data_IF_782370728414
#
_entry.id   IF_782370728414
#
_cell.length_a   1.000
_cell.length_b   1.000
_cell.length_c   1.000
_cell.angle_alpha   90.00
_cell.angle_beta   90.00
_cell.angle_gamma   90.00
#
_symmetry.space_group_name_H-M   'P 1'
#
loop_
_entity.id
_entity.type
_entity.pdbx_description
1 polymer ?
#
# COMPACT_ATOMS: atom_id res chain seq x y z
N UNK A 1 -11.52 -36.46 -10.87
CA UNK A 1 -10.80 -35.00 -11.73
C UNK A 1 -9.79 -33.93 -11.23
N UNK A 2 -10.41 -33.49 -9.99
CA UNK A 2 -9.56 -32.91 -9.00
C UNK A 2 -8.29 -33.34 -8.64
N UNK A 3 -7.96 -34.39 -8.17
CA UNK A 3 -7.01 -35.13 -7.59
C UNK A 3 -6.02 -35.23 -8.42
N UNK A 4 -6.20 -35.86 -9.71
CA UNK A 4 -5.40 -35.88 -10.59
C UNK A 4 -4.64 -34.76 -11.40
N UNK A 5 -5.45 -33.42 -11.33
CA UNK A 5 -4.70 -32.14 -11.50
C UNK A 5 -3.94 -31.70 -10.32
N UNK A 6 -4.76 -31.79 -8.94
CA UNK A 6 -3.73 -31.60 -7.84
C UNK A 6 -2.20 -31.99 -7.96
N UNK A 7 -2.59 -33.40 -7.82
CA UNK A 7 -0.89 -34.07 -8.02
C UNK A 7 0.13 -33.66 -9.08
N UNK A 8 -0.88 -33.30 -10.46
CA UNK A 8 -0.05 -32.93 -11.44
C UNK A 8 0.89 -31.45 -11.34
N UNK A 9 -0.03 -30.59 -10.66
CA UNK A 9 0.53 -29.50 -9.78
C UNK A 9 1.71 -29.94 -8.99
N UNK A 10 1.49 -30.49 -8.17
CA UNK A 10 2.34 -30.98 -6.96
C UNK A 10 4.08 -31.83 -7.59
N UNK A 11 3.62 -32.48 -8.66
CA UNK A 11 4.73 -33.09 -9.14
C UNK A 11 5.51 -32.51 -9.68
N UNK A 12 5.40 -30.95 -10.29
CA UNK A 12 5.98 -29.74 -10.30
C UNK A 12 6.20 -28.80 -9.59
N UNK A 13 5.26 -28.32 -9.43
CA UNK A 13 5.39 -27.42 -7.90
C UNK A 13 4.84 -27.75 -6.84
N UNK A 14 5.05 -28.18 -5.66
CA UNK A 14 5.18 -28.15 -4.66
C UNK A 14 3.84 -27.45 -3.64
N UNK A 15 2.57 -27.59 -4.31
CA UNK A 15 1.83 -26.25 -4.19
C UNK A 15 1.10 -26.75 -2.60
N UNK A 16 0.61 -28.05 -2.83
CA UNK A 16 0.21 -28.14 -1.45
C UNK A 16 0.78 -28.36 -0.09
N UNK A 17 1.89 -28.65 -0.45
CA UNK A 17 2.92 -28.57 0.81
C UNK A 17 3.35 -26.82 1.34
N UNK A 18 3.66 -25.98 -0.09
CA UNK A 18 3.44 -25.01 0.14
C UNK A 18 2.33 -24.20 0.97
N UNK A 19 1.07 -24.40 0.76
CA UNK A 19 -0.03 -24.00 1.28
C UNK A 19 -0.48 -24.66 2.74
N UNK A 20 0.17 -25.74 3.00
CA UNK A 20 0.01 -26.31 4.12
C UNK A 20 0.74 -25.71 5.06
N UNK A 21 2.27 -25.81 4.65
CA UNK A 21 3.62 -24.82 5.73
C UNK A 21 3.02 -23.39 5.92
N UNK A 22 2.44 -22.73 4.83
CA UNK A 22 2.45 -20.88 5.06
C UNK A 22 1.00 -20.57 5.38
N UNK A 23 -0.18 -21.53 5.31
CA UNK A 23 -1.34 -20.91 5.57
C UNK A 23 -1.98 -22.13 6.31
N UNK A 24 -2.02 -23.62 6.24
CA UNK A 24 -3.14 -24.53 7.08
C UNK A 24 -2.63 -24.67 8.48
N UNK A 25 -1.21 -24.99 7.88
CA UNK A 25 -0.45 -25.59 9.42
C UNK A 25 0.56 -24.74 10.26
N UNK A 26 0.71 -22.99 9.42
CA UNK A 26 1.30 -22.04 10.07
C UNK A 26 0.64 -22.04 11.74
N UNK A 27 2.05 -21.88 12.30
CA UNK A 27 1.64 -22.01 13.98
C UNK A 27 1.22 -20.33 14.63
N UNK A 28 0.31 -19.85 14.12
CA UNK A 28 -0.31 -18.81 15.04
C UNK A 28 0.07 -18.65 16.40
N UNK A 29 0.45 -17.90 17.24
CA UNK A 29 0.28 -17.63 18.63
C UNK A 29 -0.87 -17.17 18.90
N UNK A 30 -1.77 -17.97 20.21
CA UNK A 30 -2.91 -18.04 21.12
C UNK A 30 -3.31 -17.16 21.34
N UNK A 31 -2.54 -15.84 21.47
CA UNK A 31 -2.46 -14.76 22.38
C UNK A 31 -2.66 -13.31 21.58
N UNK A 32 -2.46 -13.76 20.15
CA UNK A 32 -2.86 -12.76 19.26
C UNK A 32 -3.91 -11.49 19.34
N UNK A 33 -3.73 -10.12 19.46
CA UNK A 33 -5.41 -9.46 19.75
C UNK A 33 -5.39 -8.38 18.16
N UNK A 34 -6.58 -7.79 18.25
CA UNK A 34 -6.66 -6.85 17.12
C UNK A 34 -5.84 -5.82 16.83
N UNK A 35 -4.64 -5.94 17.73
CA UNK A 35 -3.33 -4.67 16.84
C UNK A 35 -2.58 -6.21 15.71
N UNK A 36 -3.02 -7.09 15.45
CA UNK A 36 -2.45 -7.46 14.90
C UNK A 36 -2.98 -8.18 13.49
N UNK A 37 -3.81 -7.78 13.44
CA UNK A 37 -4.94 -7.91 12.47
C UNK A 37 -4.94 -6.64 11.19
N UNK A 38 -3.75 -5.74 11.26
CA UNK A 38 -3.63 -3.82 10.64
C UNK A 38 -2.97 -4.55 9.32
N UNK A 39 -2.07 -6.29 9.70
CA UNK A 39 -0.59 -6.45 8.64
C UNK A 39 -2.15 -6.86 7.95
N UNK A 40 -2.92 -7.42 7.81
CA UNK A 40 -4.37 -8.51 6.67
C UNK A 40 -4.70 -7.36 6.19
N UNK A 41 -5.15 -6.57 6.64
CA UNK A 41 -5.74 -5.40 5.94
C UNK A 41 -5.23 -4.48 5.11
N UNK A 42 -3.82 -4.17 5.47
CA UNK A 42 -3.26 -3.76 4.91
C UNK A 42 -3.08 -4.34 3.34
N UNK A 43 -2.69 -5.52 3.14
CA UNK A 43 -2.95 -6.66 2.03
C UNK A 43 -4.48 -6.47 1.34
N UNK A 44 -5.67 -6.07 2.28
CA UNK A 44 -6.56 -5.95 1.04
C UNK A 44 -6.63 -4.78 0.49
N UNK A 45 -6.11 -3.44 1.21
CA UNK A 45 -6.04 -2.25 0.75
C UNK A 45 -4.80 -2.27 -0.61
N UNK A 46 -4.01 -3.02 -0.45
CA UNK A 46 -2.86 -2.57 -1.48
C UNK A 46 -3.96 -3.60 -3.00
N UNK A 47 -4.50 -4.78 -2.33
CA UNK A 47 -5.28 -5.45 -3.89
C UNK A 47 -6.07 -4.01 -3.87
N UNK A 48 -7.46 -3.33 -3.31
CA UNK A 48 -8.17 -2.21 -3.75
C UNK A 48 -7.24 -1.51 -4.34
N UNK A 49 -5.86 -0.58 -3.77
CA UNK A 49 -5.43 -0.07 -4.73
C UNK A 49 -4.67 -0.03 -6.19
N UNK A 50 -4.62 -1.34 -6.24
CA UNK A 50 -4.12 -2.15 -7.66
C UNK A 50 -5.36 -2.35 -8.40
N UNK A 51 -6.43 -2.84 -8.19
CA UNK A 51 -7.26 -3.14 -8.85
C UNK A 51 -7.98 -1.32 -9.66
N UNK A 52 -8.27 -0.68 -8.30
CA UNK A 52 -8.58 0.31 -8.89
C UNK A 52 -7.94 1.54 -9.48
N UNK A 53 -6.64 1.60 -8.90
CA UNK A 53 -5.43 1.81 -9.92
C UNK A 53 -4.80 1.69 -11.34
N UNK A 54 -5.33 0.71 -11.82
CA UNK A 54 -5.22 -0.09 -13.27
C UNK A 54 -6.60 0.25 -13.92
N UNK A 55 -8.14 0.66 -13.09
CA UNK A 55 -9.12 1.24 -13.86
C UNK A 55 -8.77 2.16 -14.30
N UNK A 56 -8.50 3.37 -13.16
CA UNK A 56 -8.03 4.62 -13.62
C UNK A 56 -7.16 4.85 -14.86
N UNK A 57 -6.26 4.27 -14.51
CA UNK A 57 -5.23 4.12 -15.42
C UNK A 57 -5.59 3.96 -17.00
N UNK A 58 -6.86 3.22 -17.36
CA UNK A 58 -7.64 3.57 -18.70
C UNK A 58 -8.14 4.41 -19.61
N UNK A 59 -8.71 5.54 -18.80
CA UNK A 59 -9.13 6.63 -18.57
C UNK A 59 -8.08 7.72 -17.62
N UNK A 60 -7.04 8.09 -18.00
CA UNK A 60 -6.15 9.37 -17.15
C UNK A 60 -5.42 9.49 -18.47
N UNK A 61 -5.01 10.61 -18.70
CA UNK A 61 -4.12 11.13 -19.38
C UNK A 61 -3.18 11.68 -19.04
N UNK A 62 -1.89 11.52 -18.95
CA UNK A 62 -0.47 11.56 -18.45
C UNK A 62 -0.33 13.18 -19.01
N UNK A 63 -0.82 13.95 -19.38
CA UNK A 63 -0.42 15.22 -19.90
C UNK A 63 -0.66 16.49 -19.04
N UNK A 64 -0.28 17.59 -19.22
CA UNK A 64 -0.13 19.07 -18.34
C UNK A 64 -1.34 19.31 -18.57
N UNK A 65 -2.36 19.16 -20.40
CA UNK A 65 -3.34 19.38 -20.61
C UNK A 65 -4.48 18.90 -20.25
N UNK A 66 -3.94 17.46 -20.23
CA UNK A 66 -4.97 16.18 -20.56
C UNK A 66 -5.35 15.60 -18.58
N UNK A 67 -4.52 15.76 -18.19
CA UNK A 67 -4.02 15.16 -16.60
C UNK A 67 -6.04 15.83 -15.88
N UNK A 68 -5.75 17.18 -15.78
CA UNK A 68 -7.16 17.30 -14.78
C UNK A 68 -8.37 17.13 -15.73
N UNK A 69 -8.31 17.15 -17.18
CA UNK A 69 -9.80 17.34 -17.62
C UNK A 69 -10.15 15.59 -17.67
N UNK A 70 -9.32 15.02 -17.82
CA UNK A 70 -9.16 13.18 -17.76
C UNK A 70 -9.75 12.81 -15.83
N UNK A 71 -9.24 13.77 -14.99
CA UNK A 71 -10.55 13.13 -14.09
C UNK A 71 -11.37 13.46 -13.91
N UNK A 72 -11.60 14.86 -14.51
CA UNK A 72 -13.19 15.17 -14.48
C UNK A 72 -13.92 14.26 -15.25
N UNK A 73 -13.43 13.93 -16.35
CA UNK A 73 -14.56 13.22 -17.03
C UNK A 73 -14.41 11.52 -16.40
N UNK A 74 -13.14 10.80 -15.93
CA UNK A 74 -13.39 9.93 -14.70
C UNK A 74 -14.78 10.11 -13.88
N UNK A 75 -14.79 11.20 -13.15
CA UNK A 75 -15.62 11.34 -12.01
C UNK A 75 -17.16 12.22 -12.70
N UNK A 76 -17.35 12.51 -13.63
CA UNK A 76 -18.62 12.90 -14.07
C UNK A 76 -19.15 12.03 -15.41
N UNK A 77 -18.65 11.83 -16.22
CA UNK A 77 -19.15 11.08 -17.48
C UNK A 77 -18.97 9.45 -18.04
N UNK A 78 -17.73 8.81 -17.17
CA UNK A 78 -17.65 7.47 -16.82
C UNK A 78 -18.53 7.12 -15.83
N UNK A 79 -19.39 6.24 -16.74
CA UNK A 79 -20.20 5.01 -15.55
C UNK A 79 -19.67 4.50 -14.38
N UNK A 80 -20.05 5.23 -13.02
CA UNK A 80 -19.29 4.76 -11.88
C UNK A 80 -17.92 5.17 -11.72
N UNK A 81 -17.63 5.77 -12.68
CA UNK A 81 -15.90 6.39 -12.42
C UNK A 81 -15.79 7.35 -11.25
N UNK A 82 -16.76 7.42 -10.35
CA UNK A 82 -16.46 8.38 -8.98
C UNK A 82 -16.25 7.19 -8.44
N UNK A 83 -16.86 6.32 -8.02
CA UNK A 83 -16.52 5.12 -6.68
C UNK A 83 -15.41 4.94 -7.21
N UNK A 84 -14.81 4.54 -8.67
CA UNK A 84 -13.42 4.35 -8.42
C UNK A 84 -12.24 5.09 -7.96
N UNK A 85 -12.46 6.04 -7.97
CA UNK A 85 -11.94 7.12 -8.37
C UNK A 85 -11.68 7.51 -6.80
N UNK A 86 -12.94 7.17 -6.09
CA UNK A 86 -13.11 7.45 -4.16
C UNK A 86 -12.57 6.18 -3.71
N UNK A 87 -12.74 5.03 -4.40
CA UNK A 87 -12.28 3.99 -3.47
C UNK A 87 -10.50 3.99 -3.58
N UNK A 88 -10.11 4.35 -4.81
CA UNK A 88 -8.56 4.94 -4.87
C UNK A 88 -7.78 5.94 -3.48
N UNK A 89 -8.85 7.46 -3.66
CA UNK A 89 -8.42 8.05 -2.56
C UNK A 89 -8.35 7.69 -1.24
N UNK A 90 -9.33 7.06 -1.03
CA UNK A 90 -10.24 6.91 0.22
C UNK A 90 -9.01 5.49 0.80
N UNK A 91 -8.75 4.92 -0.47
CA UNK A 91 -7.67 3.61 -0.26
C UNK A 91 -6.05 3.85 0.25
N UNK A 92 -6.04 4.73 -0.65
CA UNK A 92 -4.46 5.36 -0.01
C UNK A 92 -4.38 6.33 1.67
N UNK A 93 -5.50 6.81 2.16
CA UNK A 93 -5.49 7.56 3.52
C UNK A 93 -6.02 6.03 4.12
N UNK A 94 -6.68 4.89 3.98
CA UNK A 94 -6.65 3.66 4.50
C UNK A 94 -5.47 2.98 4.71
N UNK A 95 -4.61 3.00 3.43
CA UNK A 95 -3.22 2.78 3.57
C UNK A 95 -2.45 3.34 4.98
N UNK A 96 -2.55 4.29 4.53
CA UNK A 96 -1.22 5.35 5.78
C UNK A 96 -2.21 5.04 7.37
N UNK A 97 -3.19 5.01 7.30
CA UNK A 97 -3.94 5.00 8.86
C UNK A 97 -3.26 3.34 9.32
N UNK A 98 -3.27 2.10 8.35
CA UNK A 98 -3.23 0.78 8.51
C UNK A 98 -2.02 0.70 8.91
N UNK A 99 -0.61 1.48 8.06
CA UNK A 99 0.67 1.27 8.39
C UNK A 99 1.39 1.91 9.67
N UNK A 100 0.30 2.91 9.59
CA UNK A 100 1.15 3.59 11.07
C UNK A 100 0.36 2.44 12.18
N UNK A 101 -0.78 1.98 12.34
CA UNK A 101 -1.33 1.50 13.54
C UNK A 101 -0.53 -0.12 13.35
N UNK A 102 -0.03 -0.36 11.94
CA UNK A 102 0.87 -1.69 12.23
C UNK A 102 2.43 -1.49 12.73
N UNK A 103 2.95 -0.51 12.21
CA UNK A 103 4.24 -0.35 12.99
C UNK A 103 4.02 0.58 14.22
N UNK A 104 2.91 1.01 14.65
CA UNK A 104 3.11 1.33 16.11
C UNK A 104 2.92 0.07 16.82
N UNK A 105 1.93 -0.77 16.31
CA UNK A 105 2.29 -2.30 17.54
C UNK A 105 3.11 -2.45 17.23
N UNK A 106 4.31 -2.76 16.43
CA UNK A 106 5.80 -3.53 16.05
C UNK A 106 6.54 -2.35 17.05
N UNK A 107 5.80 -1.39 17.31
CA UNK A 107 7.24 -0.76 18.39
C UNK A 107 6.77 -1.42 19.73
N UNK A 108 5.31 -1.13 19.85
CA UNK A 108 4.75 -1.67 21.22
C UNK A 108 5.14 -2.36 21.94
N UNK A 109 4.90 -3.97 21.18
CA UNK A 109 5.34 -5.16 21.64
C UNK A 109 6.70 -6.01 20.92
N UNK A 110 7.99 -4.60 20.70
CA UNK A 110 9.01 -4.71 20.38
C UNK A 110 9.27 -6.10 19.40
N UNK A 111 8.47 -6.11 18.56
CA UNK A 111 8.85 -7.10 17.06
C UNK A 111 9.84 -6.07 16.18
N UNK A 112 10.51 -5.46 16.53
CA UNK A 112 11.99 -5.50 15.43
C UNK A 112 12.71 -5.51 16.69
N UNK A 113 13.21 -6.75 17.24
CA UNK A 113 13.94 -7.31 18.39
C UNK A 113 14.55 -8.62 17.48
N UNK A 114 15.21 -9.35 17.61
CA UNK A 114 15.85 -10.14 17.55
C UNK A 114 14.42 -11.67 17.88
N UNK A 115 14.41 -12.34 17.14
CA UNK A 115 14.93 -12.52 15.14
C UNK A 115 14.31 -11.74 14.45
N UNK A 116 13.58 -10.39 14.75
CA UNK A 116 13.12 -10.33 13.59
C UNK A 116 13.67 -8.58 13.17
N UNK A 117 14.46 -8.69 13.64
CA UNK A 117 15.03 -7.15 12.70
C UNK A 117 15.39 -6.93 11.23
N UNK A 118 15.38 -8.37 10.61
CA UNK A 118 15.20 -8.01 8.76
C UNK A 118 13.86 -7.88 8.73
N UNK A 119 12.81 -8.06 9.22
CA UNK A 119 11.58 -7.79 9.39
C UNK A 119 11.06 -6.79 9.21
N UNK A 120 11.66 -5.78 10.44
CA UNK A 120 11.42 -4.43 10.78
C UNK A 120 12.26 -3.26 9.60
N UNK A 121 13.66 -3.69 9.25
CA UNK A 121 14.09 -3.22 8.05
C UNK A 121 13.58 -3.57 6.80
N UNK A 122 12.61 -4.19 5.92
CA UNK A 122 11.75 -4.77 5.30
C UNK A 122 10.52 -3.74 5.24
N UNK A 123 9.84 -3.68 6.80
CA UNK A 123 9.09 -2.79 6.68
C UNK A 123 9.23 -1.46 6.98
N UNK A 124 10.52 -0.73 7.12
CA UNK A 124 10.64 0.11 6.99
C UNK A 124 10.62 0.76 5.57
N UNK A 125 11.58 -0.04 4.69
CA UNK A 125 11.76 0.01 2.96
C UNK A 125 10.41 0.13 2.65
N UNK A 126 9.15 -0.63 2.51
CA UNK A 126 7.95 -0.55 2.67
C UNK A 126 7.25 0.41 2.71
N UNK A 127 7.16 1.29 4.15
CA UNK A 127 6.65 2.38 4.43
C UNK A 127 7.36 3.31 3.75
N UNK A 128 8.72 3.86 3.33
CA UNK A 128 9.36 4.49 2.53
C UNK A 128 8.36 4.62 0.70
N UNK A 129 8.32 3.48 0.43
CA UNK A 129 8.08 3.37 -1.05
C UNK A 129 6.81 3.76 -0.89
N UNK A 130 6.13 3.30 0.13
CA UNK A 130 4.43 3.87 -0.15
C UNK A 130 4.35 5.17 0.32
N UNK A 131 5.07 6.05 0.82
CA UNK A 131 5.46 7.48 1.52
C UNK A 131 5.86 7.95 -0.44
N UNK A 132 6.36 7.60 -1.50
CA UNK A 132 6.98 7.72 -2.67
C UNK A 132 5.50 7.36 -3.66
N UNK A 133 4.93 6.34 -2.97
CA UNK A 133 3.82 6.08 -4.48
C UNK A 133 2.74 7.06 -3.70
N UNK A 134 2.16 7.55 -2.32
CA UNK A 134 1.63 8.57 -1.94
C UNK A 134 1.76 9.89 -2.69
N UNK A 135 3.12 10.25 -2.39
CA UNK A 135 3.26 11.31 -3.17
C UNK A 135 3.44 11.63 -4.73
N UNK A 136 3.66 10.66 -5.19
CA UNK A 136 3.49 10.60 -7.00
C UNK A 136 2.62 10.05 -6.98
N UNK A 137 1.07 9.60 -6.77
CA UNK A 137 -0.51 9.62 -6.92
C UNK A 137 -0.86 11.03 -6.65
N UNK A 138 -0.52 11.98 -5.59
CA UNK A 138 -1.17 12.89 -5.47
C UNK A 138 -0.89 13.68 -6.46
N UNK A 139 0.30 14.08 -7.41
CA UNK A 139 0.60 14.90 -8.26
C UNK A 139 -0.38 14.55 -9.52
N UNK A 140 -0.96 13.29 -9.98
CA UNK A 140 -1.29 12.95 -11.03
C UNK A 140 -2.41 13.85 -11.49
N UNK A 141 -3.39 14.15 -10.17
CA UNK A 141 -4.55 14.96 -10.32
C UNK A 141 -4.34 16.59 -11.12
N UNK A 142 -3.62 16.92 -10.88
CA UNK A 142 -2.65 17.87 -11.97
C UNK A 142 -3.35 19.19 -11.55
N UNK A 143 -4.20 19.31 -9.74
CA UNK A 143 -4.70 20.29 -9.49
C UNK A 143 -3.89 21.44 -8.43
N UNK A 144 -4.24 22.32 -8.30
CA UNK A 144 -3.55 23.24 -7.13
C UNK A 144 -2.59 22.46 -6.32
N UNK A 145 -3.51 22.16 -5.71
CA UNK A 145 -2.83 21.42 -4.41
C UNK A 145 -1.60 20.60 -5.09
N UNK A 146 -2.20 19.48 -5.87
CA UNK A 146 -1.34 18.58 -6.54
C UNK A 146 0.49 18.93 -7.12
N UNK A 147 0.26 20.55 -7.56
CA UNK A 147 1.28 20.86 -8.31
C UNK A 147 2.25 22.14 -6.73
N UNK A 148 1.57 22.48 -6.30
CA UNK A 148 2.50 23.18 -5.08
C UNK A 148 2.85 22.39 -4.17
N UNK A 149 1.90 21.02 -3.80
CA UNK A 149 3.03 19.91 -3.28
C UNK A 149 4.13 19.60 -3.99
N UNK A 150 3.78 18.95 -4.44
CA UNK A 150 4.93 18.54 -5.76
C UNK A 150 6.58 20.08 -5.75
N UNK A 151 6.02 21.26 -5.72
CA UNK A 151 7.20 21.59 -5.44
C UNK A 151 7.89 22.31 -4.12
N UNK A 152 6.64 21.79 -3.17
CA UNK A 152 7.34 21.59 -1.67
C UNK A 152 8.19 20.60 -1.52
N UNK A 153 7.88 19.47 -1.85
CA UNK A 153 8.49 18.04 -1.69
C UNK A 153 9.46 18.38 -2.69
N UNK A 154 9.89 18.52 -3.65
CA UNK A 154 10.19 18.13 -4.62
C UNK A 154 12.04 19.22 -4.10
N UNK A 155 11.66 20.44 -3.69
CA UNK A 155 12.32 21.08 -3.31
C UNK A 155 13.40 20.46 -2.25
N UNK A 156 12.79 20.10 -1.57
CA UNK A 156 13.58 19.16 -0.20
C UNK A 156 14.74 18.32 -0.86
N UNK A 157 14.66 17.58 -1.93
CA UNK A 157 15.82 17.02 -2.98
C UNK A 157 16.55 18.08 -3.23
N UNK A 158 16.29 19.10 -3.59
CA UNK A 158 17.48 20.11 -3.76
C UNK A 158 18.43 20.74 -2.99
N UNK A 159 17.91 20.82 -2.15
CA UNK A 159 18.66 20.92 -0.45
C UNK A 159 19.79 20.11 -0.14
N UNK A 160 19.65 18.98 -0.58
CA UNK A 160 20.58 18.13 -0.66
C UNK A 160 22.29 18.67 -0.79
N UNK A 161 23.50 18.61 0.04
CA UNK A 161 24.64 19.32 -0.29
C UNK A 161 25.03 18.86 -1.67
N UNK A 162 25.58 19.08 -2.68
CA UNK A 162 26.53 19.05 -3.52
C UNK A 162 25.87 18.17 -4.84
N UNK A 163 24.47 17.57 -4.42
CA UNK A 163 23.97 17.01 -5.61
C UNK A 163 22.72 16.98 -5.50
N UNK A 164 21.95 18.10 -4.93
CA UNK A 164 20.82 18.35 -4.48
C UNK A 164 20.23 18.75 -6.20
N UNK A 165 20.47 19.79 -6.58
CA UNK A 165 20.56 20.81 -7.79
C UNK A 165 20.31 19.75 -8.93
N UNK A 166 21.24 18.84 -9.15
CA UNK A 166 21.21 18.01 -10.43
C UNK A 166 20.24 17.02 -9.79
N UNK A 167 20.35 16.17 -8.93
CA UNK A 167 18.93 15.04 -8.16
C UNK A 167 17.62 15.79 -8.28
N UNK A 168 17.81 17.31 -8.61
CA UNK A 168 16.06 17.81 -8.28
C UNK A 168 15.84 17.92 -10.03
N UNK A 169 16.99 18.21 -10.78
CA UNK A 169 16.71 18.33 -12.22
C UNK A 169 16.42 17.10 -12.67
N UNK A 170 17.07 15.88 -12.38
CA UNK A 170 16.75 14.70 -12.73
C UNK A 170 15.45 13.99 -12.83
N UNK A 171 15.38 14.63 -11.37
CA UNK A 171 13.21 13.93 -10.63
C UNK A 171 12.33 14.77 -11.64
N UNK A 172 12.69 15.90 -12.26
CA UNK A 172 11.88 16.54 -12.58
C UNK A 172 11.56 16.61 -14.02
N UNK A 173 12.97 16.44 -14.52
CA UNK A 173 12.81 16.08 -15.86
C UNK A 173 13.51 17.16 -16.71
N UNK A 174 13.23 18.48 -15.98
CA UNK A 174 13.06 19.98 -16.52
C UNK A 174 13.91 20.41 -15.56
N UNK A 175 14.13 22.23 -15.42
CA UNK A 175 14.54 23.10 -14.47
C UNK A 175 13.23 23.72 -13.79
N UNK A 176 12.03 23.33 -14.25
CA UNK A 176 10.43 23.77 -13.30
C UNK A 176 9.85 22.52 -13.70
N UNK A 177 8.66 22.50 -12.85
CA UNK A 177 7.89 21.61 -12.77
C UNK A 177 6.96 21.75 -14.34
N UNK A 178 6.69 20.53 -14.83
CA UNK A 178 6.60 20.93 -16.67
C UNK A 178 5.30 18.97 -16.62
N UNK A 179 5.05 18.59 -17.88
CA UNK A 179 4.41 17.95 -18.14
C UNK A 179 4.98 16.99 -18.16
N UNK A 180 6.57 17.17 -18.49
CA UNK A 180 8.23 16.39 -18.68
C UNK A 180 7.51 15.47 -17.40
N UNK A 181 7.87 16.54 -15.94
CA UNK A 181 7.78 16.07 -14.62
C UNK A 181 6.27 14.97 -14.33
N UNK A 182 5.21 15.49 -14.71
CA UNK A 182 4.63 14.48 -14.06
C UNK A 182 4.16 13.33 -15.26
N UNK A 183 4.61 13.07 -16.44
CA UNK A 183 4.39 12.02 -16.75
C UNK A 183 5.78 10.93 -16.30
N UNK A 184 6.85 11.83 -16.02
CA UNK A 184 7.54 10.87 -15.41
C UNK A 184 7.05 9.82 -13.77
N UNK A 185 6.47 10.93 -13.23
CA UNK A 185 6.23 10.59 -11.81
C UNK A 185 4.85 9.76 -12.00
N UNK A 186 4.35 9.92 -13.22
CA UNK A 186 3.52 8.72 -13.55
C UNK A 186 3.89 7.59 -13.94
N UNK A 187 4.94 7.33 -14.73
CA UNK A 187 5.28 6.20 -14.91
C UNK A 187 6.06 5.62 -13.33
N UNK A 188 6.50 6.41 -12.82
CA UNK A 188 7.00 6.11 -11.43
C UNK A 188 5.82 5.39 -10.30
N UNK A 189 4.90 6.45 -10.49
CA UNK A 189 3.55 5.81 -9.48
C UNK A 189 2.75 4.52 -10.01
N UNK A 190 2.65 4.65 -11.39
CA UNK A 190 1.57 2.95 -12.34
C UNK A 190 2.79 2.01 -12.89
N UNK A 191 3.97 2.06 -12.61
CA UNK A 191 4.91 0.83 -12.91
C UNK A 191 5.91 0.36 -12.01
N UNK A 192 6.59 1.33 -11.21
CA UNK A 192 8.01 1.22 -10.70
C UNK A 192 7.82 0.87 -9.45
N UNK A 193 7.26 1.83 -8.72
CA UNK A 193 6.90 1.53 -7.03
C UNK A 193 5.50 0.88 -7.08
N UNK A 194 4.80 0.58 -7.92
CA UNK A 194 4.28 -0.55 -7.29
C UNK A 194 4.60 -1.60 -6.98
N UNK A 195 5.38 -2.41 -8.67
CA UNK A 195 5.68 -3.20 -8.65
C UNK A 195 7.33 -3.91 -7.49
N UNK A 196 7.66 -2.68 -6.90
CA UNK A 196 8.58 -2.50 -5.81
C UNK A 196 8.23 -2.93 -4.66
N UNK A 197 7.09 -2.04 -4.72
CA UNK A 197 6.13 -2.42 -3.21
C UNK A 197 5.32 -3.54 -2.77
N UNK A 198 5.27 -4.61 -4.25
CA UNK A 198 4.65 -6.06 -4.19
C UNK A 198 6.06 -6.82 -3.75
N UNK A 199 7.33 -6.62 -4.70
CA UNK A 199 8.58 -7.31 -4.49
C UNK A 199 8.80 -7.40 -2.76
N UNK A 200 8.76 -5.94 -2.19
CA UNK A 200 8.97 -5.92 -1.13
C UNK A 200 8.27 -6.01 0.10
N UNK A 201 7.03 -6.08 -0.18
CA UNK A 201 6.17 -7.04 0.86
C UNK A 201 6.11 -8.69 0.96
N UNK A 202 6.32 -8.78 -0.38
CA UNK A 202 6.22 -10.67 -0.59
C UNK A 202 7.51 -10.53 0.10
N UNK A 203 8.82 -10.51 -0.02
CA UNK A 203 9.71 -10.70 0.97
C UNK A 203 9.41 -10.56 2.47
N UNK A 204 9.00 -9.23 2.74
CA UNK A 204 8.53 -8.85 4.06
C UNK A 204 7.43 -10.33 4.83
N UNK A 205 6.59 -10.68 3.90
CA UNK A 205 5.57 -12.20 4.35
C UNK A 205 6.57 -13.38 4.77
N UNK A 206 7.48 -13.20 3.44
CA UNK A 206 8.60 -14.55 3.71
C UNK A 206 9.43 -14.32 4.80
N UNK A 207 9.66 -13.25 5.49
CA UNK A 207 11.00 -13.01 6.34
C UNK A 207 9.82 -13.53 7.58
N UNK A 208 8.35 -12.85 7.47
CA UNK A 208 7.78 -13.14 8.93
C UNK A 208 7.49 -14.65 9.25
N UNK A 209 7.48 -15.22 7.83
CA UNK A 209 6.87 -16.67 7.77
C UNK A 209 7.93 -17.86 8.48
N UNK A 210 8.98 -16.99 8.14
CA UNK A 210 10.65 -17.83 8.49
C UNK A 210 10.73 -17.41 10.06
N UNK A 211 10.86 -16.28 10.60
CA UNK A 211 11.07 -16.13 12.12
C UNK A 211 9.54 -16.23 12.71
N UNK A 212 8.55 -16.26 12.37
CA UNK A 212 7.40 -16.41 13.08
C UNK A 212 7.12 -15.13 13.67
N UNK A 213 5.30 -15.13 14.16
CA UNK A 213 4.59 -13.87 14.67
C UNK A 213 5.29 -13.64 15.99
N UNK A 214 5.53 -12.38 16.11
CA UNK A 214 5.47 -12.02 17.89
C UNK A 214 3.77 -12.30 18.39
N UNK A 215 3.93 -11.85 19.70
CA UNK A 215 2.72 -11.91 20.37
C UNK A 215 3.02 -11.00 21.67
N UNK A 216 1.95 -10.67 21.91
CA UNK A 216 1.61 -9.32 23.22
C UNK A 216 2.46 -9.82 24.48
N UNK A 217 2.98 -10.73 24.57
CA UNK A 217 3.56 -11.42 26.10
C UNK A 217 5.26 -11.55 25.49
N UNK A 218 5.85 -11.37 24.06
CA UNK A 218 7.08 -11.14 23.89
C UNK A 218 7.36 -12.56 23.80
N UNK A 219 7.20 -14.00 24.24
CA UNK A 219 7.38 -15.08 23.82
C UNK A 219 7.52 -15.54 22.37
N UNK A 220 8.91 -16.18 22.62
CA UNK A 220 8.99 -17.06 21.68
C UNK A 220 8.72 -18.33 21.38
N UNK A 221 7.73 -18.47 20.61
CA UNK A 221 6.74 -19.80 20.48
C UNK A 221 7.48 -20.52 19.96
N UNK A 222 8.56 -20.73 18.82
CA UNK A 222 9.48 -21.66 18.44
C UNK A 222 10.47 -22.28 19.44
N UNK A 223 10.50 -21.64 20.11
CA UNK A 223 11.63 -22.04 21.22
C UNK A 223 10.65 -23.36 22.21
N UNK A 224 9.77 -23.31 22.07
CA UNK A 224 9.46 -23.94 22.99
C UNK A 224 7.99 -24.96 22.27
N UNK A 225 8.59 -26.58 22.09
CA UNK A 225 7.72 -27.38 21.41
C UNK A 225 7.61 -28.99 22.22
N UNK A 226 6.38 -29.64 21.77
CA UNK A 226 5.80 -30.41 22.69
C UNK A 226 6.38 -31.51 21.56
N UNK A 227 6.59 -32.85 21.99
CA UNK A 227 6.74 -33.98 21.49
C UNK A 227 6.67 -34.62 19.93
N UNK A 228 5.90 -33.89 19.20
CA UNK A 228 5.65 -33.97 17.74
C UNK A 228 6.66 -32.75 17.23
N UNK A 229 7.07 -31.65 17.75
CA UNK A 229 7.86 -30.64 17.44
C UNK A 229 6.86 -29.69 16.70
N UNK A 230 5.41 -29.43 17.12
CA UNK A 230 4.84 -28.40 17.11
C UNK A 230 4.90 -27.47 18.56
N UNK A 231 4.96 -25.72 17.87
CA UNK A 231 5.65 -25.10 18.43
C UNK A 231 4.67 -24.65 20.18
N UNK A 232 4.61 -24.84 21.46
CA UNK A 232 3.66 -24.68 22.06
C UNK A 232 2.90 -23.10 22.33
N UNK A 233 2.05 -22.73 23.07
CA UNK A 233 1.10 -21.89 22.92
C UNK A 233 1.14 -21.28 21.64
N UNK A 234 0.85 -22.11 20.15
CA UNK A 234 -0.05 -21.78 19.28
C UNK A 234 -0.93 -22.83 18.92
N UNK A 235 -1.83 -22.33 17.42
CA UNK A 235 -2.73 -22.90 16.92
C UNK A 235 -2.59 -22.84 15.37
N UNK A 236 -3.39 -23.68 14.86
CA UNK A 236 -3.11 -23.52 13.18
C UNK A 236 -4.18 -22.14 12.69
N UNK A 237 -3.18 -21.61 11.62
CA UNK A 237 -3.69 -20.68 11.23
C UNK A 237 -5.30 -20.87 10.82
N UNK A 238 -5.21 -21.95 9.60
CA UNK A 238 -6.27 -22.16 9.48
C UNK A 238 -7.15 -22.90 10.35
N UNK A 239 -8.67 -23.25 11.33
CA UNK A 239 -9.56 -22.03 10.49
C UNK A 239 -9.34 -20.71 11.58
N UNK A 240 -8.30 -20.63 12.70
CA UNK A 240 -8.86 -19.60 13.47
C UNK A 240 -8.69 -18.32 13.17
N UNK A 241 -7.22 -17.93 13.14
CA UNK A 241 -6.88 -16.56 12.40
C UNK A 241 -7.81 -16.36 11.40
N UNK A 242 -7.73 -16.84 10.14
CA UNK A 242 -8.34 -16.86 8.85
C UNK A 242 -9.96 -16.30 8.87
N UNK A 243 -10.60 -16.85 10.25
CA UNK A 243 -12.06 -16.25 10.82
C UNK A 243 -11.86 -15.10 11.52
N UNK A 244 -11.02 -15.06 12.18
CA UNK A 244 -10.31 -13.45 12.56
C UNK A 244 -10.29 -12.89 11.65
N UNK A 245 -9.55 -13.04 10.80
CA UNK A 245 -9.40 -12.29 9.53
C UNK A 245 -10.18 -11.52 8.39
N UNK A 246 -10.96 -12.68 8.61
CA UNK A 246 -12.10 -12.60 7.38
C UNK A 246 -13.65 -11.90 7.99
N UNK A 247 -13.61 -11.81 9.57
CA UNK A 247 -13.99 -10.78 10.00
C UNK A 247 -14.24 -8.83 10.29
N UNK A 248 -12.22 -9.21 10.45
CA UNK A 248 -11.87 -7.61 10.43
C UNK A 248 -11.78 -6.81 9.04
N UNK A 249 -11.91 -7.95 7.83
CA UNK A 249 -11.95 -7.78 6.96
C UNK A 249 -13.62 -6.72 6.31
N UNK A 250 -14.20 -7.75 7.00
CA UNK A 250 -15.67 -7.35 6.88
C UNK A 250 -16.11 -6.18 7.80
N UNK A 251 -15.58 -5.63 8.68
CA UNK A 251 -15.87 -4.77 9.88
C UNK A 251 -15.12 -3.36 8.89
N UNK A 252 -13.97 -4.03 8.42
CA UNK A 252 -12.83 -2.72 7.61
C UNK A 252 -14.12 -2.13 6.67
N UNK A 253 -14.47 -2.61 5.62
CA UNK A 253 -14.81 -2.88 4.28
C UNK A 253 -16.54 -2.27 4.55
N UNK A 254 -17.09 -2.07 5.87
CA UNK A 254 -18.39 -1.69 6.18
C UNK A 254 -17.49 -0.02 6.40
N UNK A 255 -16.84 0.15 7.67
CA UNK A 255 -16.38 1.47 7.28
C UNK A 255 -15.53 2.15 6.36
N UNK A 256 -14.55 1.23 5.09
CA UNK A 256 -13.94 1.95 4.43
C UNK A 256 -15.21 1.95 3.31
N UNK A 257 -16.50 1.78 3.01
CA UNK A 257 -17.42 1.96 1.96
C UNK A 257 -18.21 3.16 2.50
N UNK A 258 -18.53 3.66 3.90
CA UNK A 258 -19.08 4.24 4.74
C UNK A 258 -18.62 5.79 4.15
N UNK A 259 -17.03 5.67 4.35
CA UNK A 259 -16.46 6.78 4.21
C UNK A 259 -16.28 7.20 2.88
N UNK A 260 -16.23 6.18 1.85
CA UNK A 260 -16.11 6.74 0.84
C UNK A 260 -17.08 6.75 0.28
N UNK A 261 -18.79 6.67 0.65
CA UNK A 261 -19.96 7.29 0.02
C UNK A 261 -20.11 8.10 0.80
N UNK A 262 -20.15 8.43 2.06
CA UNK A 262 -20.67 9.61 3.02
C UNK A 262 -19.19 11.19 2.92
N UNK A 263 -18.33 10.37 3.09
CA UNK A 263 -17.23 11.32 3.33
C UNK A 263 -16.22 11.46 2.23
N UNK A 264 -16.36 11.25 1.10
CA UNK A 264 -15.29 11.32 -0.08
C UNK A 264 -14.99 12.39 0.12
N UNK A 265 -13.41 12.50 0.00
CA UNK A 265 -12.36 13.49 -0.20
C UNK A 265 -12.56 14.30 0.92
N UNK A 266 -12.67 13.87 2.49
CA UNK A 266 -12.04 14.47 3.50
C UNK A 266 -13.18 15.62 3.89
N UNK A 267 -14.30 15.69 3.32
CA UNK A 267 -15.13 16.94 3.34
C UNK A 267 -14.92 18.10 2.59
N UNK A 268 -14.88 17.89 1.23
CA UNK A 268 -14.79 18.70 0.11
C UNK A 268 -13.56 19.59 -0.11
N UNK A 269 -12.77 19.16 -0.56
CA UNK A 269 -11.44 20.40 -1.18
C UNK A 269 -11.67 20.54 -2.44
N UNK A 270 -11.97 21.81 -2.53
CA UNK A 270 -12.13 22.07 -4.26
C UNK A 270 -11.09 22.23 -4.87
N UNK A 271 -10.93 20.70 -6.18
CA UNK A 271 -9.67 20.81 -6.87
C UNK A 271 -10.00 21.78 -7.37
N UNK A 272 -9.09 22.58 -8.14
CA UNK A 272 -8.67 23.61 -8.96
C UNK A 272 -7.76 23.54 -10.05
N UNK A 273 -8.09 23.27 -11.35
CA UNK A 273 -6.93 23.05 -12.61
C UNK A 273 -5.66 24.36 -11.97
N UNK A 274 -4.77 23.66 -12.36
CA UNK A 274 -3.42 24.57 -12.35
C UNK A 274 -3.13 25.59 -13.20
N UNK A 275 -4.16 25.37 -14.40
CA UNK A 275 -4.19 26.78 -15.47
C UNK A 275 -4.94 27.81 -15.48
N UNK A 276 -5.71 27.90 -13.86
CA UNK A 276 -6.94 28.20 -13.90
C UNK A 276 -6.28 29.49 -13.01
N UNK A 277 -4.99 28.83 -12.26
CA UNK A 277 -4.15 30.74 -11.42
C UNK A 277 -3.47 31.27 -12.38
N UNK A 278 -2.47 30.41 -13.30
CA UNK A 278 -1.64 31.26 -14.48
C UNK A 278 -2.96 32.11 -15.18
N UNK A 279 -4.34 32.22 -15.14
CA UNK A 279 -5.21 32.86 -15.93
C UNK A 279 -5.82 34.07 -15.18
N UNK A 280 -5.93 34.28 -13.64
CA UNK A 280 -5.70 35.22 -12.81
C UNK A 280 -4.68 36.06 -12.16
N UNK A 281 -3.19 35.34 -12.49
CA UNK A 281 -2.02 36.44 -12.54
C UNK A 281 -1.93 37.21 -13.72
N UNK A 282 -2.75 36.76 -14.71
CA UNK A 282 -2.84 37.71 -16.41
C UNK A 282 -3.67 38.94 -15.64
N UNK A 283 -4.84 38.87 -15.04
CA UNK A 283 -6.01 39.38 -14.71
C UNK A 283 -5.83 40.70 -14.03
N UNK A 284 -4.80 40.66 -13.01
CA UNK A 284 -4.26 41.78 -12.18
C UNK A 284 -3.28 42.52 -12.51
#
# INVERSE_FOLDING_TARGET
MVTKLMNWFDDRLPLTATIERHLTKYPAPINMNIWYLAGVLLVVVLVIQLASGIWLLMNYEPTAEGAFASIQYIMRDVKYGYIIRYMHTTGASAFFALIFLHMFRGMMYGSYQKPRELLWVLGWITYFLLCALGFTGYVLPWGQMSFWAAQVIMSLFGSIPYIGEDLLTWIRGDYLISGITLNRLFAFHVVLLPLALIAVVFVHILALHEVGSNNPDGVDVKKFKDADGVPLDTKPFFPYDVMHDLYAIGVFLIFFVAIMFFYPDGGGYVIESVSYTHLRAHET
#
